data_IF_786755751701
#
_entry.id   IF_786755751701
#
_cell.length_a   1.000
_cell.length_b   1.000
_cell.length_c   1.000
_cell.angle_alpha   90.00
_cell.angle_beta   90.00
_cell.angle_gamma   90.00
#
_symmetry.space_group_name_H-M   'P 1'
#
loop_
_entity.id
_entity.type
_entity.pdbx_description
1 polymer ?
#
# COMPACT_ATOMS: atom_id res chain seq x y z
N UNK A 1 -11.28 -20.65 5.42
CA UNK A 1 -10.71 -20.02 6.26
C UNK A 1 -11.06 -20.82 7.68
N UNK A 2 -9.92 -20.58 8.21
CA UNK A 2 -10.04 -21.24 9.78
C UNK A 2 -8.94 -20.61 10.74
N UNK A 3 -9.48 -20.56 11.94
CA UNK A 3 -8.61 -19.79 12.91
C UNK A 3 -8.39 -20.69 14.10
N UNK A 4 -6.74 -21.19 14.12
CA UNK A 4 -6.19 -21.78 15.22
C UNK A 4 -6.53 -21.53 16.70
N UNK A 5 -7.06 -20.59 17.02
CA UNK A 5 -8.14 -20.53 18.56
C UNK A 5 -8.92 -21.34 18.72
N UNK A 6 -9.33 -21.53 17.21
CA UNK A 6 -10.75 -22.65 18.08
C UNK A 6 -10.22 -23.77 18.11
N UNK A 7 -9.13 -24.28 18.14
CA UNK A 7 -8.46 -25.46 18.44
C UNK A 7 -7.36 -25.36 19.86
N UNK A 8 -6.91 -24.42 19.88
CA UNK A 8 -5.72 -23.87 20.80
C UNK A 8 -6.38 -23.30 22.03
N UNK A 9 -7.57 -22.81 22.21
CA UNK A 9 -8.25 -21.97 23.41
C UNK A 9 -8.82 -23.18 24.86
N UNK A 10 -8.80 -24.05 24.19
CA UNK A 10 -8.79 -24.98 25.19
C UNK A 10 -7.86 -26.06 25.61
N UNK A 11 -6.25 -25.60 25.12
CA UNK A 11 -5.32 -26.54 24.84
C UNK A 11 -4.40 -26.01 26.06
N UNK A 12 -4.28 -26.78 27.10
CA UNK A 12 -3.43 -25.59 28.19
C UNK A 12 -1.89 -25.90 28.50
N UNK A 13 -1.35 -25.50 28.90
CA UNK A 13 -0.22 -25.72 28.69
C UNK A 13 1.21 -26.73 29.07
N UNK A 14 0.45 -27.51 30.22
CA UNK A 14 0.08 -29.02 30.58
C UNK A 14 0.21 -30.12 29.28
N UNK A 15 -1.30 -30.09 28.55
CA UNK A 15 -1.04 -30.38 27.99
C UNK A 15 -0.52 -30.27 26.62
N UNK A 16 0.33 -29.09 26.31
CA UNK A 16 0.95 -28.44 25.18
C UNK A 16 2.19 -29.36 24.92
N UNK A 17 2.85 -29.41 26.53
CA UNK A 17 3.87 -30.15 27.07
C UNK A 17 4.00 -31.51 26.71
N UNK A 18 2.87 -31.89 27.15
CA UNK A 18 2.60 -34.04 26.91
C UNK A 18 2.12 -34.02 25.50
N UNK A 19 1.63 -33.93 25.15
CA UNK A 19 0.90 -33.76 23.42
C UNK A 19 2.15 -33.16 22.27
N UNK A 20 2.31 -32.43 22.28
CA UNK A 20 3.35 -31.85 20.90
C UNK A 20 4.62 -31.91 21.92
N UNK A 21 5.30 -31.06 22.88
CA UNK A 21 6.72 -31.07 23.53
C UNK A 21 7.49 -31.90 23.60
N UNK A 22 7.04 -33.14 23.78
CA UNK A 22 7.67 -34.45 24.05
C UNK A 22 8.10 -35.00 22.92
N UNK A 23 7.34 -34.53 21.82
CA UNK A 23 7.83 -35.34 20.60
C UNK A 23 8.94 -34.02 19.44
N UNK A 24 9.34 -33.25 20.11
CA UNK A 24 10.28 -32.49 19.31
C UNK A 24 11.63 -32.17 20.41
N UNK A 25 12.55 -32.73 20.21
CA UNK A 25 13.80 -32.23 20.98
C UNK A 25 14.29 -30.29 20.68
N UNK A 26 14.49 -30.18 22.16
CA UNK A 26 15.16 -29.00 22.11
C UNK A 26 16.14 -28.63 21.11
N UNK A 27 17.17 -29.67 21.19
CA UNK A 27 18.32 -29.66 20.09
C UNK A 27 17.83 -29.78 18.58
N UNK A 28 16.72 -30.37 18.25
CA UNK A 28 15.88 -29.73 16.60
C UNK A 28 15.86 -28.54 16.64
N UNK A 29 15.04 -28.48 17.40
CA UNK A 29 14.49 -26.70 17.84
C UNK A 29 15.69 -26.14 17.35
N UNK A 30 16.89 -25.89 17.96
CA UNK A 30 17.72 -25.44 18.18
C UNK A 30 18.44 -25.42 16.73
N UNK A 31 18.66 -26.22 16.44
CA UNK A 31 19.48 -26.40 14.60
C UNK A 31 18.74 -25.64 13.64
N UNK A 32 17.81 -25.25 14.17
CA UNK A 32 16.54 -24.27 12.94
C UNK A 32 17.72 -22.78 12.64
N UNK A 33 18.01 -22.95 11.11
CA UNK A 33 18.68 -21.66 11.01
C UNK A 33 18.11 -20.13 11.27
N UNK A 34 17.22 -20.15 11.86
CA UNK A 34 16.35 -18.82 12.44
C UNK A 34 16.80 -18.52 13.63
N UNK A 35 16.95 -19.48 14.48
CA UNK A 35 16.90 -19.79 16.01
C UNK A 35 18.22 -19.73 16.08
N UNK A 36 19.12 -20.71 14.84
CA UNK A 36 20.96 -20.35 15.30
C UNK A 36 21.71 -19.13 15.26
N UNK A 37 20.55 -18.33 14.27
CA UNK A 37 21.23 -16.98 13.89
C UNK A 37 21.07 -15.82 14.90
N UNK A 38 19.36 -16.09 15.58
CA UNK A 38 19.46 -15.21 16.80
C UNK A 38 20.40 -15.36 17.95
N UNK A 39 20.74 -17.11 18.28
CA UNK A 39 21.74 -17.55 19.57
C UNK A 39 23.22 -16.99 18.89
N UNK A 40 23.31 -16.41 17.98
CA UNK A 40 25.10 -16.71 17.77
C UNK A 40 24.99 -15.24 17.28
N UNK A 41 24.15 -14.43 18.06
CA UNK A 41 24.41 -12.84 18.06
C UNK A 41 24.24 -11.89 17.17
N UNK A 42 23.91 -12.35 15.76
CA UNK A 42 23.85 -11.56 14.60
C UNK A 42 22.35 -11.04 14.41
N UNK A 43 21.53 -10.94 15.47
CA UNK A 43 20.52 -10.46 15.78
C UNK A 43 20.80 -9.45 17.37
N UNK A 44 20.17 -8.15 17.09
CA UNK A 44 20.42 -7.05 18.28
C UNK A 44 19.54 -7.59 19.61
N UNK A 45 18.82 -8.06 19.28
CA UNK A 45 17.77 -8.71 20.30
C UNK A 45 17.72 -10.34 21.03
N UNK A 46 17.73 -10.78 21.67
CA UNK A 46 17.87 -12.13 22.21
C UNK A 46 16.41 -12.93 21.71
N UNK A 47 16.75 -14.41 21.75
CA UNK A 47 15.43 -14.91 20.90
C UNK A 47 14.62 -15.20 22.62
N UNK A 48 13.04 -14.61 22.33
CA UNK A 48 12.33 -14.99 23.33
C UNK A 48 11.51 -16.25 23.24
N UNK A 49 10.84 -16.66 24.20
CA UNK A 49 10.64 -17.63 24.42
C UNK A 49 9.26 -18.45 23.35
N UNK A 50 8.65 -17.36 23.41
CA UNK A 50 7.65 -17.30 22.24
C UNK A 50 8.00 -17.36 21.30
N UNK A 51 8.94 -17.02 20.73
CA UNK A 51 9.29 -16.89 19.12
C UNK A 51 10.22 -18.35 19.12
N UNK A 52 10.24 -18.92 20.25
CA UNK A 52 11.50 -20.21 20.05
C UNK A 52 10.38 -21.22 20.04
N UNK A 53 9.67 -20.87 20.42
CA UNK A 53 8.25 -22.12 20.77
C UNK A 53 6.91 -21.93 19.38
N UNK A 54 6.91 -21.16 19.00
CA UNK A 54 6.18 -20.68 17.33
C UNK A 54 6.21 -21.91 17.06
N UNK A 55 7.45 -21.98 16.37
CA UNK A 55 7.72 -23.74 15.66
C UNK A 55 6.82 -24.72 15.69
N UNK A 56 6.64 -24.94 17.49
CA UNK A 56 5.67 -25.95 17.91
C UNK A 56 4.26 -25.67 17.50
N UNK A 57 4.00 -24.44 18.11
CA UNK A 57 2.78 -24.42 17.42
C UNK A 57 1.90 -23.92 16.46
N UNK A 58 2.85 -23.66 15.69
CA UNK A 58 2.71 -24.07 14.05
C UNK A 58 2.57 -25.35 13.64
N UNK A 59 3.24 -25.93 14.23
CA UNK A 59 3.52 -27.52 14.07
C UNK A 59 2.39 -28.13 14.14
N UNK A 60 2.02 -27.72 15.48
CA UNK A 60 0.09 -28.40 16.06
C UNK A 60 -0.38 -28.14 15.12
N UNK A 61 -0.89 -26.77 14.40
CA UNK A 61 -1.82 -26.55 13.61
C UNK A 61 -1.34 -27.69 12.49
N UNK A 62 -0.46 -27.93 11.67
CA UNK A 62 -0.59 -29.09 10.76
C UNK A 62 -0.74 -29.83 11.12
N UNK A 63 -0.07 -30.65 12.75
CA UNK A 63 -0.68 -31.75 12.91
C UNK A 63 -2.48 -32.11 12.86
N UNK A 64 -3.07 -31.05 13.36
CA UNK A 64 -4.58 -30.47 13.52
C UNK A 64 -5.09 -30.99 12.51
N UNK A 65 -4.38 -30.18 11.29
CA UNK A 65 -5.00 -30.05 10.04
C UNK A 65 -4.73 -31.41 9.45
N UNK A 66 -3.96 -31.98 9.41
CA UNK A 66 -3.78 -33.07 9.07
C UNK A 66 -4.26 -34.08 9.91
N UNK A 67 -4.96 -34.10 10.97
CA UNK A 67 -5.39 -35.43 11.47
C UNK A 67 -7.20 -34.81 11.21
N UNK A 68 -7.98 -33.48 10.91
CA UNK A 68 -9.20 -32.97 11.53
C UNK A 68 -9.51 -32.86 9.76
N UNK A 69 -8.48 -32.73 8.70
CA UNK A 69 -9.26 -32.35 7.56
C UNK A 69 -8.12 -32.86 6.49
N UNK A 70 -6.95 -33.94 6.70
CA UNK A 70 -6.41 -34.25 5.58
C UNK A 70 -5.39 -33.57 4.69
N UNK A 71 -5.32 -32.53 5.97
CA UNK A 71 -4.29 -31.41 4.88
C UNK A 71 -2.60 -31.98 5.05
N UNK A 72 -1.99 -32.36 3.97
CA UNK A 72 -1.11 -33.18 3.63
C UNK A 72 -0.02 -32.25 2.87
N UNK A 73 -0.35 -30.98 2.53
CA UNK A 73 0.63 -30.05 2.07
C UNK A 73 0.39 -28.87 3.00
N UNK A 74 1.72 -28.31 3.28
CA UNK A 74 1.78 -27.03 4.05
C UNK A 74 2.98 -26.00 3.30
N UNK A 75 2.35 -24.49 2.98
CA UNK A 75 3.27 -23.68 2.27
C UNK A 75 3.38 -22.66 2.12
N UNK A 76 4.52 -21.86 2.33
CA UNK A 76 4.57 -20.12 2.84
C UNK A 76 6.05 -19.64 1.87
N UNK A 77 6.42 -18.88 2.33
CA UNK A 77 7.52 -18.00 2.24
C UNK A 77 8.52 -18.76 2.57
N UNK A 78 10.33 -18.97 2.32
CA UNK A 78 11.31 -19.36 2.52
C UNK A 78 11.27 -19.20 4.20
N UNK A 79 11.12 -18.09 4.43
CA UNK A 79 11.22 -17.86 6.07
C UNK A 79 9.92 -18.80 7.13
N UNK A 80 8.90 -19.52 6.32
CA UNK A 80 8.50 -20.66 7.25
C UNK A 80 8.88 -21.76 7.29
N UNK A 81 10.03 -22.00 6.30
CA UNK A 81 10.56 -23.60 5.95
C UNK A 81 10.73 -24.28 7.48
N UNK A 82 11.49 -23.38 8.66
CA UNK A 82 11.73 -24.30 9.95
C UNK A 82 10.54 -24.30 10.75
N UNK A 83 9.22 -24.11 10.13
CA UNK A 83 8.07 -23.98 11.36
C UNK A 83 6.91 -25.05 10.51
N UNK A 84 6.99 -25.02 9.13
CA UNK A 84 6.39 -26.22 8.41
C UNK A 84 7.25 -27.35 8.37
N UNK A 85 8.23 -27.22 8.49
CA UNK A 85 9.21 -29.24 8.71
C UNK A 85 9.46 -29.45 10.38
N UNK A 86 8.81 -28.63 11.00
CA UNK A 86 8.99 -28.90 12.27
C UNK A 86 7.24 -29.71 12.44
N UNK A 87 6.38 -29.06 12.02
CA UNK A 87 4.53 -29.82 11.94
C UNK A 87 5.03 -30.87 10.62
N UNK A 88 5.67 -31.11 9.70
CA UNK A 88 5.92 -32.21 9.02
C UNK A 88 6.40 -33.03 10.13
N UNK A 89 7.86 -33.11 10.89
CA UNK A 89 8.30 -33.86 11.40
C UNK A 89 7.16 -34.58 12.77
N UNK A 90 6.53 -33.56 13.49
CA UNK A 90 5.35 -33.73 14.11
C UNK A 90 4.47 -34.82 14.02
N UNK A 91 4.07 -34.66 13.29
CA UNK A 91 3.33 -35.50 11.89
C UNK A 91 3.92 -37.14 12.02
N UNK A 92 5.05 -37.04 11.88
CA UNK A 92 5.84 -38.47 11.20
C UNK A 92 5.77 -39.31 12.83
N UNK A 93 6.42 -38.07 13.76
CA UNK A 93 6.31 -39.23 14.84
C UNK A 93 5.28 -39.92 15.85
N UNK A 94 4.34 -38.81 15.08
CA UNK A 94 2.94 -38.70 16.39
C UNK A 94 2.48 -40.16 15.55
N UNK A 95 2.13 -40.04 14.06
CA UNK A 95 1.16 -40.69 13.26
C UNK A 95 1.30 -41.44 12.26
N UNK A 96 3.23 -41.23 12.38
CA UNK A 96 3.79 -42.35 11.08
C UNK A 96 3.35 -41.55 10.20
N UNK A 97 2.86 -40.50 9.51
CA UNK A 97 2.31 -39.69 8.34
C UNK A 97 3.16 -39.01 7.25
N UNK A 98 2.62 -39.40 6.12
CA UNK A 98 3.46 -38.29 5.18
C UNK A 98 3.09 -37.47 4.96
N UNK A 99 3.48 -36.37 4.86
CA UNK A 99 3.68 -34.52 4.37
C UNK A 99 4.34 -34.11 3.72
N UNK A 100 3.94 -33.02 3.04
CA UNK A 100 5.00 -32.05 2.31
C UNK A 100 4.53 -30.92 2.31
N UNK A 101 6.18 -29.93 2.59
CA UNK A 101 6.20 -28.74 2.47
C UNK A 101 6.89 -28.18 1.51
N UNK A 102 6.40 -27.16 1.07
CA UNK A 102 6.72 -26.00 -0.19
C UNK A 102 6.76 -24.72 0.21
N UNK A 103 8.20 -24.04 -0.18
CA UNK A 103 8.29 -22.55 0.54
C UNK A 103 8.81 -21.94 -0.99
N UNK A 104 8.28 -20.49 -1.54
CA UNK A 104 8.72 -19.68 -2.58
C UNK A 104 9.79 -19.10 -1.80
N UNK A 105 10.68 -18.12 -2.69
CA UNK A 105 11.68 -17.17 -2.22
C UNK A 105 10.87 -15.86 -1.86
N UNK A 106 11.13 -15.43 -0.62
CA UNK A 106 10.36 -14.14 -0.31
C UNK A 106 10.52 -13.09 -1.36
N UNK A 107 9.63 -12.27 -1.44
CA UNK A 107 9.36 -10.75 -2.67
C UNK A 107 9.99 -9.76 -1.67
N UNK A 108 10.90 -9.22 -2.56
CA UNK A 108 12.13 -8.10 -2.07
C UNK A 108 11.92 -7.18 -3.13
N UNK A 109 11.95 -5.92 -2.75
CA UNK A 109 12.61 -4.68 -3.89
C UNK A 109 13.90 -5.08 -4.52
N UNK A 110 14.61 -4.05 -5.93
CA UNK A 110 15.70 -4.66 -6.93
C UNK A 110 16.76 -4.35 -5.24
N UNK A 111 16.51 -3.21 -4.64
CA UNK A 111 17.06 -2.63 -3.60
C UNK A 111 17.64 -3.50 -2.54
N UNK A 112 17.20 -4.97 -2.36
CA UNK A 112 16.92 -5.49 -1.10
C UNK A 112 16.10 -5.51 -0.16
N UNK A 113 15.20 -4.25 -0.17
CA UNK A 113 14.58 -3.92 0.60
C UNK A 113 13.10 -4.44 0.86
N UNK A 114 12.22 -4.26 1.93
CA UNK A 114 11.31 -4.82 1.77
C UNK A 114 10.15 -4.65 1.20
N UNK A 115 9.03 -5.48 0.77
CA UNK A 115 8.07 -5.12 -0.91
C UNK A 115 6.37 -4.90 0.56
N UNK A 116 5.98 -4.49 -0.42
CA UNK A 116 4.52 -3.77 0.84
C UNK A 116 4.76 -2.32 1.79
N UNK A 117 6.07 -2.36 1.89
CA UNK A 117 6.39 -1.17 2.95
C UNK A 117 6.71 0.07 2.48
N UNK A 118 6.32 0.98 2.33
CA UNK A 118 6.99 2.68 2.16
C UNK A 118 7.23 3.75 3.24
N UNK A 119 7.76 4.27 2.83
CA UNK A 119 8.07 5.56 4.12
C UNK A 119 6.77 5.71 5.40
N UNK A 120 5.37 5.91 4.47
CA UNK A 120 4.18 5.88 5.05
C UNK A 120 3.46 5.14 5.45
N UNK A 121 4.05 3.51 5.19
CA UNK A 121 3.62 2.25 6.25
C UNK A 121 3.41 1.53 5.40
N UNK A 122 2.41 0.19 5.41
CA UNK A 122 2.29 -0.62 4.78
C UNK A 122 1.11 0.00 3.38
N UNK A 123 1.61 -1.13 2.51
CA UNK A 123 -0.09 -1.27 1.06
C UNK A 123 -0.61 -2.22 1.45
N UNK A 124 -2.35 -1.68 2.09
CA UNK A 124 -3.10 -2.74 2.52
C UNK A 124 -4.02 -2.92 1.31
N UNK A 125 -4.50 -4.41 1.01
CA UNK A 125 -5.79 -4.34 0.14
C UNK A 125 -7.30 -3.79 0.39
N UNK A 126 -7.18 -3.61 1.58
CA UNK A 126 -8.47 -3.05 2.02
C UNK A 126 -8.59 -1.79 1.61
N UNK A 127 -9.26 -1.05 1.07
CA UNK A 127 -9.97 0.11 0.49
C UNK A 127 -9.90 1.45 1.48
N UNK A 128 -10.40 0.74 3.25
CA UNK A 128 -10.60 1.65 3.87
C UNK A 128 -9.19 2.39 4.32
N UNK A 129 -7.99 1.52 4.19
CA UNK A 129 -6.63 1.61 4.91
C UNK A 129 -5.56 2.17 3.70
N UNK A 130 -5.97 1.33 2.56
CA UNK A 130 -4.98 2.30 1.46
C UNK A 130 -6.36 2.40 0.26
N UNK A 131 -6.29 3.92 -0.09
CA UNK A 131 -7.37 4.01 -1.55
C UNK A 131 -7.22 3.43 -2.33
N UNK A 132 -8.05 3.02 -3.48
CA UNK A 132 -7.64 2.56 -4.83
C UNK A 132 -6.42 3.36 -5.60
N UNK A 133 -6.40 4.75 -5.06
CA UNK A 133 -5.84 6.09 -5.90
C UNK A 133 -4.29 5.68 -5.30
N UNK A 134 -3.75 5.26 -4.09
CA UNK A 134 -2.64 4.98 -3.66
C UNK A 134 -2.19 3.68 -3.67
N UNK A 135 -3.26 2.96 -4.03
CA UNK A 135 -2.74 1.17 -4.21
C UNK A 135 -2.38 1.35 -5.38
N UNK A 136 -2.74 2.01 -6.90
CA UNK A 136 -2.86 2.06 -8.11
C UNK A 136 -1.07 3.08 -8.30
N UNK A 137 -1.03 4.53 -7.82
CA UNK A 137 0.30 4.67 -7.20
C UNK A 137 1.34 4.31 -6.95
N UNK A 138 1.41 3.50 -5.77
CA UNK A 138 2.76 2.50 -5.66
C UNK A 138 2.80 1.41 -6.28
N UNK A 139 1.65 0.76 -6.90
CA UNK A 139 2.17 -0.20 -8.63
C UNK A 139 3.13 0.61 -9.80
N UNK A 140 2.18 1.74 -9.81
CA UNK A 140 3.03 2.75 -10.97
C UNK A 140 4.56 3.53 -10.71
N UNK A 141 4.66 3.28 -9.02
CA UNK A 141 5.91 4.55 -8.21
C UNK A 141 6.90 2.97 -8.91
N UNK A 142 7.15 1.66 -9.14
CA UNK A 142 8.14 0.79 -8.51
C UNK A 142 9.11 0.81 -9.64
N UNK A 143 10.43 0.62 -9.56
CA UNK A 143 11.25 0.90 -10.17
C UNK A 143 11.08 -0.08 -11.08
N UNK A 144 12.66 0.03 -12.44
CA UNK A 144 11.96 -0.93 -13.74
C UNK A 144 12.46 -2.10 -13.17
N UNK A 145 13.47 -2.40 -12.51
CA UNK A 145 13.88 -3.44 -12.36
C UNK A 145 12.95 -4.55 -11.57
N UNK A 146 12.07 -3.86 -10.87
CA UNK A 146 11.11 -4.35 -9.64
C UNK A 146 9.83 -4.47 -10.67
N UNK A 147 9.69 -4.15 -11.67
CA UNK A 147 7.99 -3.44 -12.52
C UNK A 147 8.44 -5.15 -13.78
N UNK A 148 9.78 -5.04 -14.19
CA UNK A 148 10.19 -6.20 -15.04
C UNK A 148 10.11 -7.68 -14.09
N UNK A 149 10.17 -7.78 -12.82
CA UNK A 149 10.18 -8.75 -11.81
C UNK A 149 8.38 -8.80 -11.43
N UNK A 150 8.00 -8.12 -10.93
CA UNK A 150 6.57 -7.89 -10.34
C UNK A 150 5.44 -8.17 -11.53
N UNK A 151 5.53 -7.86 -13.01
CA UNK A 151 4.88 -8.12 -13.83
C UNK A 151 4.55 -9.90 -13.89
N UNK A 152 5.64 -10.74 -13.79
CA UNK A 152 5.57 -11.98 -14.15
C UNK A 152 5.07 -12.87 -12.51
N UNK A 153 5.15 -11.88 -11.53
CA UNK A 153 4.32 -12.06 -10.23
C UNK A 153 2.87 -12.17 -9.85
N UNK A 154 2.79 -11.13 -10.21
CA UNK A 154 1.57 -10.60 -9.86
C UNK A 154 0.34 -10.10 -10.62
N UNK A 155 0.90 -10.80 -11.94
CA UNK A 155 -0.43 -10.36 -12.99
C UNK A 155 -0.80 -12.25 -13.67
N UNK A 156 -1.85 -12.29 -14.45
CA UNK A 156 -1.54 -13.55 -14.96
C UNK A 156 -2.14 -13.16 -16.54
N UNK A 157 -1.11 -12.20 -16.99
CA UNK A 157 -0.78 -12.09 -18.00
C UNK A 157 0.51 -13.28 -19.06
N UNK A 158 -0.10 -13.80 -20.51
CA UNK A 158 1.06 -14.75 -21.18
C UNK A 158 2.32 -14.48 -20.73
N UNK A 159 3.64 -15.46 -20.97
CA UNK A 159 4.80 -15.47 -21.16
C UNK A 159 5.01 -14.18 -22.56
N UNK A 160 4.17 -14.59 -23.49
CA UNK A 160 4.35 -13.26 -24.85
C UNK A 160 3.80 -12.45 -24.77
N UNK A 161 2.80 -12.08 -24.03
CA UNK A 161 2.49 -10.75 -23.64
C UNK A 161 3.52 -9.91 -22.55
N UNK A 162 4.03 -10.48 -21.45
CA UNK A 162 5.16 -10.07 -20.58
C UNK A 162 6.88 -10.05 -21.42
N UNK A 163 7.15 -10.79 -22.53
CA UNK A 163 7.93 -10.61 -23.35
C UNK A 163 8.21 -9.49 -24.29
N UNK A 164 6.66 -9.18 -24.96
CA UNK A 164 6.30 -8.08 -25.27
C UNK A 164 6.34 -6.72 -24.98
N UNK A 165 5.95 -6.55 -23.62
CA UNK A 165 5.79 -5.42 -22.83
C UNK A 165 7.16 -4.69 -22.60
N UNK A 166 8.04 -6.05 -21.90
CA UNK A 166 9.37 -5.83 -21.38
C UNK A 166 10.02 -5.42 -22.76
N UNK A 167 10.29 -5.30 -23.96
CA UNK A 167 11.15 -5.28 -25.22
C UNK A 167 10.29 -3.91 -25.57
N UNK A 168 9.01 -3.49 -25.46
CA UNK A 168 8.68 -2.42 -25.50
C UNK A 168 9.34 -0.92 -24.29
N UNK A 169 8.90 -1.57 -23.53
CA UNK A 169 9.56 -0.86 -22.18
C UNK A 169 10.97 -0.68 -22.24
N UNK A 170 12.19 -1.52 -22.27
CA UNK A 170 13.23 -1.65 -23.14
C UNK A 170 13.95 -0.42 -23.71
N UNK A 171 12.90 -0.17 -24.79
CA UNK A 171 13.03 0.76 -26.25
C UNK A 171 12.51 2.11 -25.65
N UNK A 172 11.88 2.18 -24.58
CA UNK A 172 11.45 3.67 -24.19
C UNK A 172 11.20 3.52 -23.04
N UNK A 173 11.74 3.32 -21.84
CA UNK A 173 11.83 3.42 -20.52
C UNK A 173 10.86 4.58 -19.84
N UNK A 174 11.29 5.80 -20.07
CA UNK A 174 10.87 7.12 -19.59
C UNK A 174 8.79 6.84 -20.09
N UNK A 175 8.38 5.87 -20.85
CA UNK A 175 6.77 5.65 -21.12
C UNK A 175 6.20 5.15 -19.86
N UNK A 176 7.31 4.37 -19.10
CA UNK A 176 6.58 3.31 -17.84
C UNK A 176 5.35 2.20 -18.65
N UNK A 177 5.71 1.63 -19.37
CA UNK A 177 4.73 1.00 -20.19
C UNK A 177 4.62 -0.44 -19.20
N UNK A 178 5.59 -0.86 -18.46
CA UNK A 178 5.74 -1.92 -17.90
C UNK A 178 4.95 -1.66 -16.25
N UNK A 179 5.12 -0.74 -15.45
CA UNK A 179 4.60 -0.08 -14.64
C UNK A 179 2.96 0.30 -15.02
N UNK A 180 2.82 0.84 -16.10
CA UNK A 180 1.69 1.12 -16.19
C UNK A 180 0.63 -0.09 -16.20
N UNK A 181 1.08 -0.88 -17.00
CA UNK A 181 0.47 -2.56 -17.16
C UNK A 181 0.24 -3.01 -15.96
N UNK A 182 1.65 -3.10 -15.37
CA UNK A 182 1.42 -3.84 -13.64
C UNK A 182 0.29 -3.11 -12.38
N UNK A 183 0.49 -1.85 -13.01
CA UNK A 183 -0.49 -1.19 -11.88
C UNK A 183 -1.89 -1.24 -12.29
N UNK A 184 -2.46 -0.93 -13.53
CA UNK A 184 -3.21 -1.66 -14.15
C UNK A 184 -4.04 -3.00 -13.50
N UNK A 185 -3.48 -4.01 -14.19
CA UNK A 185 -3.86 -5.38 -13.30
C UNK A 185 -4.34 -5.95 -12.16
N UNK A 186 -2.98 -5.40 -11.43
CA UNK A 186 -3.13 -5.16 -10.00
C UNK A 186 -4.22 -4.92 -9.17
N UNK A 187 -4.50 -3.57 -9.83
CA UNK A 187 -5.56 -2.54 -9.14
C UNK A 187 -6.81 -3.16 -9.44
N UNK A 188 -6.82 -3.79 -10.87
CA UNK A 188 -8.21 -4.32 -10.83
C UNK A 188 -8.15 -5.97 -10.52
N UNK A 189 -7.52 -6.41 -10.21
CA UNK A 189 -7.60 -7.81 -9.57
C UNK A 189 -8.10 -7.26 -8.01
N UNK A 190 -7.49 -6.10 -7.64
CA UNK A 190 -7.50 -6.34 -6.14
C UNK A 190 -8.84 -5.30 -5.39
N UNK A 191 -9.47 -4.40 -6.84
CA UNK A 191 -10.35 -3.61 -6.36
C UNK A 191 -11.42 -3.75 -7.77
N UNK A 192 -11.31 -3.19 -8.59
CA UNK A 192 -12.76 -2.83 -9.66
C UNK A 192 -11.96 -2.33 -11.03
N UNK A 193 -12.14 -2.40 -12.18
CA UNK A 193 -11.93 -1.57 -13.37
C UNK A 193 -12.23 -0.33 -12.85
N UNK A 194 -13.62 -0.01 -12.56
CA UNK A 194 -14.06 1.34 -12.33
C UNK A 194 -12.93 2.22 -11.43
N UNK A 195 -12.60 1.56 -9.82
CA UNK A 195 -11.37 1.96 -8.97
C UNK A 195 -9.91 2.19 -10.08
N UNK A 196 -10.03 1.23 -10.98
CA UNK A 196 -8.70 1.73 -11.60
C UNK A 196 -8.66 2.76 -12.27
N UNK A 197 -9.80 3.04 -13.53
CA UNK A 197 -10.20 4.09 -13.86
C UNK A 197 -10.45 5.59 -13.21
N UNK A 198 -11.00 5.64 -12.29
CA UNK A 198 -11.02 6.93 -11.15
C UNK A 198 -9.44 6.79 -10.54
N UNK A 199 -8.73 6.01 -10.55
CA UNK A 199 -7.66 6.56 -10.34
C UNK A 199 -6.49 6.49 -11.32
N UNK A 200 -6.67 6.52 -12.34
CA UNK A 200 -5.97 6.84 -13.31
C UNK A 200 -6.34 8.15 -13.87
N UNK A 201 -7.18 8.71 -13.73
CA UNK A 201 -8.30 10.08 -14.25
C UNK A 201 -7.56 11.05 -13.19
N UNK A 202 -7.62 10.21 -11.83
CA UNK A 202 -7.24 11.40 -10.43
C UNK A 202 -5.57 11.51 -10.95
N UNK A 203 -4.40 10.20 -11.89
CA UNK A 203 -3.60 10.79 -11.58
C UNK A 203 -3.17 11.44 -12.57
N UNK A 204 -3.73 11.61 -13.91
CA UNK A 204 -3.83 12.32 -14.84
C UNK A 204 -4.62 13.83 -14.39
N UNK A 205 -4.97 14.43 -13.66
CA UNK A 205 -5.14 15.69 -12.94
C UNK A 205 -4.02 15.92 -11.95
N UNK A 206 -3.22 15.22 -11.69
CA UNK A 206 -2.18 15.98 -10.64
C UNK A 206 -1.10 15.63 -11.65
N UNK A 207 -0.84 14.94 -12.31
CA UNK A 207 0.08 15.36 -13.64
C UNK A 207 -0.21 15.28 -14.77
N UNK A 208 -0.75 15.43 -15.49
CA UNK A 208 -1.23 16.04 -16.30
C UNK A 208 -2.09 17.30 -16.85
N UNK A 209 -2.28 17.80 -18.15
CA UNK A 209 -2.87 18.38 -18.39
C UNK A 209 -4.62 18.93 -18.55
N UNK A 210 -5.16 17.56 -17.23
CA UNK A 210 -6.10 18.00 -16.75
C UNK A 210 -7.00 19.09 -16.98
N UNK A 211 -8.28 19.16 -17.07
CA UNK A 211 -8.99 20.60 -16.96
C UNK A 211 -9.66 20.47 -15.54
N UNK A 212 -10.32 21.75 -15.27
CA UNK A 212 -11.01 22.23 -14.38
C UNK A 212 -12.56 21.07 -13.87
N UNK A 213 -12.90 20.88 -15.25
CA UNK A 213 -14.45 19.90 -15.35
C UNK A 213 -13.88 18.31 -15.01
N UNK A 214 -12.79 17.82 -15.23
CA UNK A 214 -12.15 16.83 -14.64
C UNK A 214 -11.95 16.37 -13.04
N UNK A 215 -11.39 17.64 -12.87
CA UNK A 215 -11.32 17.93 -11.18
C UNK A 215 -12.96 17.67 -10.17
N UNK A 216 -13.83 18.52 -11.18
CA UNK A 216 -14.92 18.39 -10.59
C UNK A 216 -16.09 17.26 -10.74
N UNK A 217 -15.37 15.82 -11.65
CA UNK A 217 -16.14 14.50 -11.58
C UNK A 217 -15.71 13.83 -10.20
N UNK A 218 -14.13 14.03 -9.75
CA UNK A 218 -13.92 13.23 -8.58
C UNK A 218 -14.74 13.53 -7.38
N UNK A 219 -15.24 12.09 -6.78
CA UNK A 219 -15.92 11.92 -5.78
C UNK A 219 -14.60 12.28 -4.62
N UNK A 220 -15.31 13.21 -3.34
CA UNK A 220 -14.64 13.48 -1.93
C UNK A 220 -13.59 12.10 -1.51
N UNK A 221 -13.78 10.82 -1.57
CA UNK A 221 -12.96 10.22 -1.38
C UNK A 221 -11.77 10.09 -2.03
N UNK A 222 -11.86 10.18 -3.36
CA UNK A 222 -10.49 9.97 -4.35
C UNK A 222 -10.10 11.78 -4.23
N UNK A 223 -10.96 12.60 -4.02
CA UNK A 223 -10.32 14.00 -3.75
C UNK A 223 -9.08 14.15 -2.75
N UNK A 224 -10.02 13.43 -1.57
CA UNK A 224 -8.69 13.99 -0.22
C UNK A 224 -7.54 12.80 -0.71
N UNK A 225 -7.69 11.36 -1.48
CA UNK A 225 -6.52 10.25 -1.31
C UNK A 225 -5.69 10.92 -2.39
N UNK A 226 -6.00 11.70 -3.45
CA UNK A 226 -4.99 12.60 -4.46
C UNK A 226 -4.22 13.72 -3.79
N UNK A 227 -5.17 14.65 -2.96
CA UNK A 227 -4.45 15.10 -2.52
C UNK A 227 -3.73 14.89 -0.44
N UNK A 228 -3.69 13.56 -0.27
CA UNK A 228 -3.30 13.25 1.08
C UNK A 228 -1.79 14.36 1.13
N UNK A 229 -1.29 14.71 2.28
CA UNK A 229 -0.15 15.21 2.78
C UNK A 229 0.07 16.77 2.25
N UNK A 230 -1.01 17.31 1.61
CA UNK A 230 -1.37 18.87 1.28
C UNK A 230 -1.80 19.45 2.20
N UNK A 231 -0.65 20.17 2.24
CA UNK A 231 -1.39 21.48 3.36
C UNK A 231 -3.01 22.00 3.16
N UNK A 232 -3.44 21.93 4.35
CA UNK A 232 -5.36 22.09 4.49
C UNK A 232 -5.58 23.01 5.32
N UNK A 233 -6.43 24.11 5.00
CA UNK A 233 -6.89 25.45 5.43
C UNK A 233 -8.94 25.49 5.86
N UNK A 234 -9.03 25.65 6.64
CA UNK A 234 -10.62 25.64 6.71
C UNK A 234 -11.34 26.92 6.94
N UNK A 235 -12.28 27.31 5.85
CA UNK A 235 -12.35 28.75 5.76
C UNK A 235 -14.20 28.88 6.07
N UNK A 236 -14.71 29.86 6.58
CA UNK A 236 -16.17 29.80 6.39
C UNK A 236 -16.59 30.05 5.03
N UNK A 237 -17.36 29.05 5.08
CA UNK A 237 -18.89 28.98 4.20
C UNK A 237 -19.83 30.16 3.86
N UNK A 238 -19.77 30.74 4.80
CA UNK A 238 -20.92 31.87 4.54
C UNK A 238 -19.71 33.19 4.27
N UNK A 239 -18.89 33.27 4.17
CA UNK A 239 -17.93 34.34 3.37
C UNK A 239 -17.71 34.19 2.17
N UNK A 240 -17.59 32.47 1.37
CA UNK A 240 -17.67 32.13 0.35
C UNK A 240 -19.20 32.70 -0.50
N UNK A 241 -20.23 32.31 0.36
CA UNK A 241 -21.36 32.77 -0.20
C UNK A 241 -21.76 34.33 -0.41
N UNK A 242 -21.24 34.78 0.56
CA UNK A 242 -21.07 36.64 0.03
C UNK A 242 -20.04 36.68 -1.03
N UNK A 243 -19.04 36.08 -1.55
CA UNK A 243 -17.58 35.88 -2.38
C UNK A 243 -17.13 37.45 -1.71
N UNK A 244 -15.76 36.72 -1.67
CA UNK A 244 -14.68 36.89 -1.38
C UNK A 244 -13.09 36.98 -2.48
N UNK A 245 -12.57 38.29 -2.06
CA UNK A 245 -11.80 37.76 -3.05
C UNK A 245 -10.33 37.14 -2.57
N UNK A 246 -9.92 36.96 -4.00
CA UNK A 246 -8.62 35.14 -3.51
C UNK A 246 -7.89 35.81 -3.01
N UNK A 247 -7.14 37.25 -2.92
CA UNK A 247 -6.31 38.00 -2.35
C UNK A 247 -6.48 37.92 -0.49
N UNK A 248 -7.51 38.16 -0.09
CA UNK A 248 -8.08 37.80 1.49
C UNK A 248 -7.60 36.61 1.40
N UNK A 249 -8.82 35.88 0.80
CA UNK A 249 -8.92 34.54 0.86
C UNK A 249 -7.58 33.59 1.21
N UNK A 250 -6.77 33.71 0.03
CA UNK A 250 -5.36 32.77 -0.35
C UNK A 250 -4.32 33.53 1.32
N UNK A 251 -4.18 34.55 1.42
CA UNK A 251 -3.49 35.63 2.21
C UNK A 251 -3.60 35.60 3.83
N UNK A 252 -5.08 36.20 4.07
CA UNK A 252 -5.68 36.21 5.68
C UNK A 252 -6.22 35.36 5.96
N UNK A 253 -7.22 34.78 5.50
CA UNK A 253 -7.84 33.55 5.79
C UNK A 253 -7.47 31.97 5.52
N UNK A 254 -6.66 31.81 4.43
CA UNK A 254 -6.08 30.21 4.45
C UNK A 254 -4.34 30.41 4.35
N UNK A 255 -4.06 31.60 4.94
CA UNK A 255 -2.57 31.57 4.59
C UNK A 255 -1.41 30.95 3.57
N UNK A 256 -2.12 30.74 2.45
CA UNK A 256 -1.32 29.87 1.74
C UNK A 256 -0.19 30.56 1.19
N UNK A 257 -0.43 31.87 0.55
CA UNK A 257 1.09 32.83 0.54
C UNK A 257 1.31 34.01 1.94
N UNK A 258 2.66 34.18 1.63
CA UNK A 258 2.57 34.94 2.90
C UNK A 258 2.81 36.46 2.90
N UNK A 259 2.43 36.62 1.97
CA UNK A 259 1.68 38.26 1.86
C UNK A 259 0.93 38.34 0.27
N UNK A 260 0.28 40.04 0.37
CA UNK A 260 -0.55 40.04 -0.73
C UNK A 260 0.55 40.23 -2.02
N UNK A 261 1.51 41.18 -1.42
CA UNK A 261 2.50 41.44 -2.54
C UNK A 261 3.54 40.16 -3.48
N UNK A 262 3.27 39.04 -2.47
CA UNK A 262 4.16 37.79 -3.09
C UNK A 262 2.95 37.29 -3.89
N UNK A 263 1.77 36.82 -3.18
CA UNK A 263 0.52 36.61 -4.65
C UNK A 263 0.51 37.48 -5.75
N UNK A 264 -0.06 38.75 -5.18
CA UNK A 264 0.11 39.62 -6.68
C UNK A 264 1.08 39.21 -7.73
N UNK A 265 2.35 39.22 -7.44
CA UNK A 265 3.38 39.03 -8.28
C UNK A 265 3.52 37.86 -8.75
N UNK A 266 2.85 36.68 -8.11
CA UNK A 266 3.13 35.05 -8.77
C UNK A 266 1.51 35.29 -9.25
N UNK A 267 0.34 35.91 -9.22
CA UNK A 267 -0.47 35.70 -10.17
C UNK A 267 -0.61 36.99 -11.86
N UNK A 268 0.62 37.57 -11.49
CA UNK A 268 1.09 38.49 -12.43
C UNK A 268 2.02 37.27 -13.49
N UNK A 269 2.50 36.49 -12.85
CA UNK A 269 3.29 35.41 -13.69
C UNK A 269 2.40 34.45 -13.81
N UNK A 270 1.34 34.34 -13.56
CA UNK A 270 0.52 32.84 -14.43
C UNK A 270 0.53 31.88 -13.34
N UNK A 271 1.48 32.18 -12.12
CA UNK A 271 1.61 31.13 -11.46
C UNK A 271 0.65 30.58 -10.09
N UNK A 272 -0.60 31.30 -10.54
CA UNK A 272 -1.30 30.90 -9.34
C UNK A 272 -2.07 30.42 -10.22
N UNK A 273 -3.12 28.72 -9.59
CA UNK A 273 -4.55 28.51 -10.05
C UNK A 273 -5.26 28.53 -9.31
N UNK A 274 -6.62 28.63 -9.29
CA UNK A 274 -7.92 27.81 -8.25
C UNK A 274 -8.41 26.86 -9.54
N UNK A 275 -8.70 25.36 -8.92
CA UNK A 275 -9.29 24.22 -9.43
C UNK A 275 -8.66 24.27 -10.91
N UNK A 276 -7.50 23.83 -11.14
CA UNK A 276 -6.22 23.92 -11.89
C UNK A 276 -6.39 24.93 -12.91
N UNK A 277 -7.56 25.91 -12.80
CA UNK A 277 -7.49 27.28 -14.11
C UNK A 277 -6.78 28.70 -13.61
N UNK A 278 -5.92 29.36 -14.32
CA UNK A 278 -5.53 30.31 -14.17
C UNK A 278 -6.15 31.23 -13.36
N UNK A 279 -5.65 31.86 -12.25
CA UNK A 279 -6.29 33.00 -11.83
C UNK A 279 -6.01 34.43 -12.52
N UNK A 280 -7.39 34.77 -12.66
CA UNK A 280 -7.43 35.92 -13.87
C UNK A 280 -7.07 36.92 -12.95
N UNK A 281 -7.08 37.76 -12.18
CA UNK A 281 -6.61 38.61 -11.52
C UNK A 281 -6.46 38.28 -9.72
N UNK A 282 -5.71 39.10 -9.26
CA UNK A 282 -5.47 38.80 -7.75
C UNK A 282 -6.92 38.85 -6.70
N UNK A 283 -7.44 39.90 -7.54
CA UNK A 283 -8.36 40.26 -6.94
C UNK A 283 -9.46 39.89 -7.21
N UNK A 284 -9.92 38.66 -7.99
CA UNK A 284 -11.06 37.93 -8.40
C UNK A 284 -11.91 36.98 -7.14
N UNK A 285 -12.94 37.71 -7.51
CA UNK A 285 -13.48 37.17 -6.84
C UNK A 285 -14.17 35.72 -6.35
N UNK A 286 -14.13 34.91 -5.46
CA UNK A 286 -13.74 33.22 -4.92
C UNK A 286 -15.92 33.05 -4.36
N UNK A 287 -16.68 32.89 -4.41
CA UNK A 287 -17.54 32.09 -4.30
C UNK A 287 -18.23 30.38 -3.75
N UNK A 288 -19.35 30.06 -3.54
CA UNK A 288 -19.64 28.61 -3.14
C UNK A 288 -19.46 28.22 -4.76
N UNK A 289 -20.00 29.52 -5.76
CA UNK A 289 -19.54 27.99 -7.47
C UNK A 289 -18.42 27.57 -7.64
N UNK A 290 -17.35 28.11 -7.17
CA UNK A 290 -16.31 27.95 -7.51
C UNK A 290 -15.84 26.27 -6.43
N UNK A 291 -16.60 26.05 -5.59
CA UNK A 291 -16.35 24.77 -4.68
C UNK A 291 -16.61 23.45 -5.27
N UNK A 292 -15.56 22.46 -5.47
CA UNK A 292 -15.25 21.53 -6.14
C UNK A 292 -16.35 20.54 -4.62
N UNK A 293 -17.04 19.50 -5.37
CA UNK A 293 -17.85 18.72 -4.41
C UNK A 293 -18.63 19.38 -2.95
N UNK A 294 -19.05 20.87 -3.60
CA UNK A 294 -19.73 21.48 -2.99
C UNK A 294 -18.92 21.59 -0.95
N UNK A 295 -17.29 21.90 -1.12
CA UNK A 295 -16.85 21.64 -0.01
C UNK A 295 -15.19 22.24 0.14
N UNK A 296 -14.50 21.81 -1.17
CA UNK A 296 -13.17 22.14 -1.42
C UNK A 296 -13.06 22.55 -2.72
N UNK A 297 -11.69 23.77 -2.18
CA UNK A 297 -11.53 24.66 -3.46
C UNK A 297 -9.72 24.09 -3.29
N UNK A 298 -9.13 24.15 -4.61
CA UNK A 298 -7.59 23.35 -4.77
C UNK A 298 -6.79 24.55 -5.23
N UNK A 299 -6.00 24.96 -4.61
CA UNK A 299 -5.37 25.82 -4.87
C UNK A 299 -3.64 25.49 -4.95
N UNK A 300 -3.46 25.97 -6.22
CA UNK A 300 -1.84 25.58 -7.21
C UNK A 300 -1.16 26.95 -6.68
N UNK A 301 0.22 26.71 -6.47
CA UNK A 301 0.97 27.82 -6.14
C UNK A 301 2.28 27.35 -6.83
N UNK A 302 2.71 27.70 -7.78
CA UNK A 302 3.78 27.08 -9.09
C UNK A 302 3.73 26.42 -9.76
N UNK A 303 4.43 25.55 -9.89
CA UNK A 303 4.03 24.36 -10.65
C UNK A 303 3.64 23.21 -9.78
N UNK A 304 4.33 22.62 -8.48
CA UNK A 304 4.51 21.67 -7.51
C UNK A 304 3.43 21.74 -6.59
N UNK A 305 3.42 23.02 -6.13
CA UNK A 305 2.73 23.61 -4.35
C UNK A 305 0.66 23.60 -4.63
N UNK A 306 0.68 22.67 -3.71
CA UNK A 306 -0.82 22.21 -3.90
C UNK A 306 -1.40 23.10 -2.76
N UNK A 307 -2.85 23.32 -1.93
CA UNK A 307 -2.91 23.72 -0.54
C UNK A 307 -4.65 23.05 -1.29
N UNK A 308 -5.31 22.38 -0.45
CA UNK A 308 -6.64 22.44 0.07
C UNK A 308 -7.48 23.41 0.55
N UNK A 309 -8.24 23.56 0.32
CA UNK A 309 -9.25 24.70 1.14
C UNK A 309 -10.65 24.29 1.59
N UNK A 310 -11.06 23.60 2.81
CA UNK A 310 -11.93 23.41 3.07
C UNK A 310 -13.34 24.71 3.76
N UNK A 311 -14.30 24.32 3.06
CA UNK A 311 -15.29 24.78 3.57
C UNK A 311 -16.21 24.71 4.54
N UNK A 312 -16.39 25.22 5.91
CA UNK A 312 -16.89 24.84 6.61
C UNK A 312 -18.08 25.55 7.07
#
# INVERSE_FOLDING_TARGET
>A
LVNNYDWMKDFSFLDFAREVGKHITVNYMMAKDSVKKRLNGEARDGLSFTEFTYQLLQGYDFLHLYETKGCKLQMGGSDQWGNITTGAELIRRTNGGEVFALTSPLITKADGGKFGKTESGNIWLDPRYTSPYKFYQFWLNVSDADAARYIKIFTSLSREEIEALTAEHEAAPHLRVLQKRLAKEVTIMVHSEEDYNAAVDASNILFGNATSEALKKLDEDTLLAVFEGVPQFEVSRDALAAGVKAVDLFVDNAAVFASKGEMRKLVQGGGVSLNKEKLAAFDQVVTTADLLDDKYLLVQRGKKNYYLIIAK
#
